data_IF_474751919867
#
_entry.id   IF_474751919867
#
_cell.length_a   1.000
_cell.length_b   1.000
_cell.length_c   1.000
_cell.angle_alpha   90.00
_cell.angle_beta   90.00
_cell.angle_gamma   90.00
#
_symmetry.space_group_name_H-M   'P 1'
#
loop_
_entity.id
_entity.type
_entity.pdbx_description
1 polymer ?
#
# COMPACT_ATOMS: atom_id res chain seq x y z
N UNK A 1 -8.29 -6.72 -5.78
CA UNK A 1 -7.06 -7.67 -6.12
C UNK A 1 -6.66 -8.81 -6.50
N UNK A 2 -7.72 -9.56 -6.33
CA UNK A 2 -8.43 -11.04 -6.80
C UNK A 2 -8.06 -11.36 -8.26
N UNK A 3 -8.52 -10.36 -9.30
CA UNK A 3 -8.31 -10.70 -10.77
C UNK A 3 -6.82 -9.83 -10.98
N UNK A 4 -6.31 -8.69 -10.30
CA UNK A 4 -5.08 -8.28 -10.46
C UNK A 4 -3.72 -9.35 -10.49
N UNK A 5 -4.11 -9.86 -8.69
CA UNK A 5 -3.10 -11.28 -8.94
C UNK A 5 -3.24 -12.30 -9.94
N UNK A 6 -4.26 -12.68 -10.57
CA UNK A 6 -4.43 -13.71 -11.35
C UNK A 6 -3.67 -12.98 -12.60
N UNK A 7 -4.18 -11.92 -12.96
CA UNK A 7 -3.20 -11.24 -14.58
C UNK A 7 -1.99 -11.14 -14.06
N UNK A 8 -1.17 -10.93 -12.59
CA UNK A 8 0.03 -10.67 -12.33
C UNK A 8 1.10 -12.05 -12.72
N UNK A 9 -0.04 -13.51 -12.43
CA UNK A 9 0.91 -14.99 -11.87
C UNK A 9 0.70 -15.22 -13.67
N UNK A 10 -0.24 -14.99 -14.69
CA UNK A 10 -0.80 -15.47 -15.87
C UNK A 10 0.63 -14.82 -16.78
N UNK A 11 1.00 -12.92 -16.58
CA UNK A 11 2.05 -12.06 -17.05
C UNK A 11 3.56 -12.92 -16.82
N UNK A 12 3.63 -13.45 -15.06
CA UNK A 12 4.57 -14.24 -14.61
C UNK A 12 5.27 -15.79 -15.00
N UNK A 13 3.78 -16.36 -15.31
CA UNK A 13 4.59 -17.64 -15.75
C UNK A 13 5.72 -18.07 -16.05
N UNK A 14 6.43 -17.46 -17.16
CA UNK A 14 7.57 -17.83 -17.85
C UNK A 14 8.75 -17.98 -16.15
N UNK A 15 8.98 -16.98 -15.67
CA UNK A 15 9.46 -16.39 -14.54
C UNK A 15 9.55 -17.41 -13.12
N UNK A 16 8.21 -17.74 -12.95
CA UNK A 16 7.74 -18.50 -11.98
C UNK A 16 7.78 -19.92 -12.03
N UNK A 17 7.88 -20.53 -13.15
CA UNK A 17 8.61 -21.41 -13.73
C UNK A 17 10.07 -21.75 -13.36
N UNK A 18 10.68 -20.77 -14.04
CA UNK A 18 12.17 -20.67 -13.60
C UNK A 18 12.49 -20.44 -11.82
N UNK A 19 11.42 -19.70 -11.43
CA UNK A 19 12.48 -19.58 -9.84
C UNK A 19 11.07 -20.18 -9.11
N UNK A 20 10.30 -21.19 -9.31
CA UNK A 20 10.09 -22.22 -8.91
C UNK A 20 10.64 -22.84 -7.28
N UNK A 21 12.05 -23.75 -7.95
CA UNK A 21 12.69 -24.10 -6.51
C UNK A 21 12.49 -23.09 -5.50
N UNK A 22 13.18 -21.76 -5.94
CA UNK A 22 13.79 -20.61 -4.92
C UNK A 22 12.45 -20.03 -4.19
N UNK A 23 11.24 -20.53 -5.04
CA UNK A 23 10.86 -19.75 -3.78
C UNK A 23 10.00 -21.02 -3.29
N UNK A 24 9.87 -21.83 -3.38
CA UNK A 24 9.50 -22.80 -2.33
C UNK A 24 10.49 -23.01 -1.61
N UNK A 25 11.53 -22.67 -1.37
CA UNK A 25 12.54 -22.92 -0.07
C UNK A 25 12.16 -22.02 0.87
N UNK A 26 11.15 -20.99 0.02
CA UNK A 26 10.75 -19.62 0.87
C UNK A 26 9.60 -19.57 1.25
N UNK A 27 8.55 -20.96 1.22
CA UNK A 27 7.47 -21.21 1.87
C UNK A 27 6.35 -20.19 2.86
N UNK A 28 7.49 -20.55 4.04
CA UNK A 28 6.80 -19.78 5.30
C UNK A 28 6.63 -18.28 4.66
N UNK A 29 7.82 -17.49 4.43
CA UNK A 29 7.66 -15.74 3.87
C UNK A 29 6.84 -15.62 3.09
N UNK A 30 6.41 -16.50 1.96
CA UNK A 30 5.38 -16.61 0.58
C UNK A 30 4.12 -16.73 1.84
N UNK A 31 3.84 -17.39 2.37
CA UNK A 31 2.45 -17.74 3.29
C UNK A 31 2.02 -16.55 4.03
N UNK A 32 3.26 -15.87 4.94
CA UNK A 32 2.86 -14.73 5.58
C UNK A 32 2.43 -13.73 4.94
N UNK A 33 3.15 -13.20 3.57
CA UNK A 33 2.58 -12.05 3.10
C UNK A 33 1.70 -12.57 2.08
N UNK A 34 1.55 -13.68 1.92
CA UNK A 34 0.03 -13.97 0.74
C UNK A 34 -1.21 -13.29 2.26
N UNK A 35 -1.30 -13.53 3.11
CA UNK A 35 -1.85 -13.77 4.26
C UNK A 35 -2.24 -11.43 4.62
N UNK A 36 -0.69 -11.45 4.61
CA UNK A 36 -0.91 -9.81 5.16
C UNK A 36 -1.20 -9.33 3.65
N UNK A 37 -0.80 -9.55 2.58
CA UNK A 37 -1.75 -9.14 1.34
C UNK A 37 -3.22 -9.47 1.54
N UNK A 38 -3.44 -10.48 1.84
CA UNK A 38 -5.36 -10.73 1.90
C UNK A 38 -5.62 -9.71 3.20
N UNK A 39 -5.21 -9.63 4.18
CA UNK A 39 -5.56 -9.09 5.15
C UNK A 39 -5.69 -7.50 5.19
N UNK A 40 -4.83 -6.70 4.61
CA UNK A 40 -4.47 -5.49 4.11
C UNK A 40 -5.56 -4.72 3.55
N UNK A 41 -6.36 -4.86 2.59
CA UNK A 41 -7.62 -4.40 2.11
C UNK A 41 -9.09 -4.81 2.99
N UNK A 42 -8.61 -5.56 3.78
CA UNK A 42 -9.96 -6.21 4.55
C UNK A 42 -9.89 -4.98 6.50
N UNK A 43 -8.63 -5.01 6.57
CA UNK A 43 -8.19 -3.90 7.69
C UNK A 43 -8.35 -2.10 7.22
N UNK A 44 -7.71 -1.91 6.14
CA UNK A 44 -7.76 -0.76 5.35
C UNK A 44 -9.32 -0.07 4.98
N UNK A 45 -9.84 -1.01 4.46
CA UNK A 45 -11.12 -0.60 4.01
C UNK A 45 -12.43 -0.11 5.22
N UNK A 46 -12.02 -1.89 6.01
CA UNK A 46 -12.82 -1.59 7.23
C UNK A 46 -12.47 -0.19 8.33
N UNK A 47 -11.33 0.29 8.43
CA UNK A 47 -10.69 0.89 9.17
C UNK A 47 -11.25 2.48 8.38
N UNK A 48 -11.47 2.80 6.80
CA UNK A 48 -11.75 4.00 6.66
C UNK A 48 -13.43 4.15 6.73
N UNK A 49 -14.20 2.74 7.07
CA UNK A 49 -15.71 2.88 7.52
C UNK A 49 -16.08 3.18 8.44
N UNK A 50 -14.87 2.64 9.63
CA UNK A 50 -15.45 2.73 11.31
C UNK A 50 -14.20 4.11 12.01
N UNK A 51 -13.31 4.72 11.32
CA UNK A 51 -12.80 5.84 11.75
C UNK A 51 -13.04 6.74 10.62
N UNK A 52 -13.62 6.81 9.24
CA UNK A 52 -13.66 8.15 8.81
C UNK A 52 -12.63 7.92 7.44
N UNK A 53 -13.15 8.23 5.85
CA UNK A 53 -12.35 7.91 5.12
C UNK A 53 -10.61 8.79 5.37
N UNK A 54 -10.84 9.73 5.65
CA UNK A 54 -9.76 10.98 5.89
C UNK A 54 -8.76 9.92 7.24
N UNK A 55 -9.18 9.54 8.16
CA UNK A 55 -8.45 9.10 9.14
C UNK A 55 -8.25 7.71 9.20
N UNK A 56 -8.89 7.17 8.80
CA UNK A 56 -8.28 5.50 8.12
C UNK A 56 -7.00 5.31 6.64
N UNK A 57 -7.34 6.39 6.17
CA UNK A 57 -6.24 6.52 4.87
C UNK A 57 -4.87 7.01 5.51
N UNK A 58 -4.61 7.86 6.22
CA UNK A 58 -3.94 8.92 7.17
C UNK A 58 -3.15 7.56 7.57
N UNK A 59 -3.36 7.35 8.90
CA UNK A 59 -3.20 5.99 9.91
C UNK A 59 -2.59 4.92 8.90
N UNK A 60 -3.25 4.54 7.75
CA UNK A 60 -2.67 3.36 6.84
C UNK A 60 -1.45 3.68 6.09
N UNK A 61 -1.73 4.35 5.76
CA UNK A 61 -0.72 5.09 4.72
C UNK A 61 0.81 5.36 5.29
N UNK A 62 0.57 6.69 6.44
CA UNK A 62 1.65 7.06 7.45
C UNK A 62 2.44 5.80 8.50
N UNK A 63 1.78 4.88 8.80
CA UNK A 63 2.32 3.66 9.51
C UNK A 63 2.95 2.89 8.79
N UNK A 64 2.77 2.46 7.69
CA UNK A 64 3.02 1.95 7.06
C UNK A 64 4.74 1.62 6.45
N UNK A 65 5.49 2.84 6.41
CA UNK A 65 7.04 3.46 6.14
C UNK A 65 7.60 3.14 7.63
N UNK A 66 6.96 3.47 8.60
CA UNK A 66 7.47 3.01 9.49
C UNK A 66 7.24 1.49 10.01
N UNK A 67 6.44 0.56 10.18
CA UNK A 67 6.68 -0.86 9.76
C UNK A 67 7.59 -1.64 8.87
N UNK A 68 7.21 -0.71 8.02
CA UNK A 68 8.69 -1.40 6.73
C UNK A 68 10.19 -1.12 7.50
N UNK A 69 10.56 0.06 8.07
CA UNK A 69 11.93 0.06 8.50
C UNK A 69 12.03 -1.07 9.80
N UNK A 70 10.66 -0.69 10.53
CA UNK A 70 11.00 -1.49 11.86
C UNK A 70 11.27 -3.27 11.13
N UNK A 71 10.44 -3.57 10.08
CA UNK A 71 10.49 -5.35 9.86
C UNK A 71 12.18 -5.45 9.49
N UNK A 72 12.55 -4.15 8.39
CA UNK A 72 13.73 -4.13 7.87
C UNK A 72 15.27 -4.21 9.10
N UNK A 73 14.72 -3.11 9.99
CA UNK A 73 15.84 -3.31 11.46
C UNK A 73 15.87 -4.44 11.76
N UNK A 74 14.75 -5.39 12.45
CA UNK A 74 14.61 -6.52 13.12
C UNK A 74 15.32 -7.34 12.35
N UNK A 75 14.80 -7.62 11.15
CA UNK A 75 15.20 -8.92 10.07
C UNK A 75 15.70 -9.17 9.14
N UNK A 76 16.55 -7.86 8.99
CA UNK A 76 17.53 -7.70 7.96
C UNK A 76 18.59 -7.18 7.97
N UNK A 77 19.62 -7.86 8.38
CA UNK A 77 21.39 -8.17 8.39
C UNK A 77 21.78 -6.65 8.28
N UNK A 78 22.28 -5.96 8.93
CA UNK A 78 22.65 -4.71 8.64
C UNK A 78 22.15 -3.16 7.72
N UNK A 79 20.70 -3.27 8.18
CA UNK A 79 20.22 -2.24 7.82
C UNK A 79 20.08 -1.13 9.07
N UNK A 80 19.87 -0.06 9.28
CA UNK A 80 19.80 0.83 10.26
C UNK A 80 19.17 1.81 9.61
N UNK A 81 18.64 2.61 10.70
CA UNK A 81 17.08 4.02 10.33
C UNK A 81 18.76 5.18 10.03
N UNK A 82 18.46 5.26 8.98
CA UNK A 82 19.27 6.73 8.89
C UNK A 82 18.46 8.31 9.52
N UNK A 83 19.50 9.05 9.32
CA UNK A 83 19.04 10.61 9.90
C UNK A 83 17.93 11.15 8.70
N UNK A 84 18.24 10.72 7.51
CA UNK A 84 17.68 11.16 6.44
C UNK A 84 15.97 11.03 6.67
N UNK A 85 16.24 9.53 6.59
CA UNK A 85 14.91 8.50 6.40
C UNK A 85 14.23 9.02 7.37
N UNK A 86 14.70 9.41 8.38
CA UNK A 86 13.71 9.91 10.04
C UNK A 86 13.44 11.21 9.42
N UNK A 87 13.91 11.84 8.88
CA UNK A 87 13.54 13.48 8.85
C UNK A 87 12.86 13.27 7.31
N UNK A 88 12.67 12.61 6.31
CA UNK A 88 12.02 11.89 5.29
C UNK A 88 10.65 12.07 5.91
N UNK A 89 10.59 11.34 7.08
CA UNK A 89 9.40 10.69 7.42
C UNK A 89 8.70 11.26 8.30
N UNK A 90 9.50 11.73 9.20
CA UNK A 90 8.82 13.20 10.07
C UNK A 90 7.80 14.51 9.07
N UNK A 91 8.39 14.78 8.26
CA UNK A 91 8.15 15.75 6.87
C UNK A 91 7.08 15.00 6.24
N UNK A 92 6.92 13.70 5.98
CA UNK A 92 5.72 13.19 5.53
C UNK A 92 5.08 13.24 6.06
N UNK A 93 4.84 12.57 7.47
CA UNK A 93 3.40 12.80 8.48
C UNK A 93 3.15 13.83 8.46
N UNK A 94 3.67 15.46 8.96
CA UNK A 94 3.73 16.27 8.99
C UNK A 94 2.46 16.65 7.54
N UNK A 95 3.34 16.56 6.59
CA UNK A 95 2.35 16.98 5.42
C UNK A 95 0.84 16.15 5.32
N UNK A 96 1.28 14.34 5.60
CA UNK A 96 -0.10 14.20 5.56
C UNK A 96 -1.22 14.33 6.39
N UNK A 97 -0.98 15.09 7.85
CA UNK A 97 -1.63 15.51 8.77
C UNK A 97 -2.18 16.96 8.51
N UNK A 98 -1.17 17.61 7.61
CA UNK A 98 -2.00 19.07 7.19
C UNK A 98 -2.85 18.73 6.49
N UNK A 99 -2.90 18.29 5.27
CA UNK A 99 -3.61 17.80 3.92
C UNK A 99 -5.24 17.28 4.92
N UNK A 100 -5.42 16.54 5.88
CA UNK A 100 -6.12 15.97 6.35
C UNK A 100 -7.04 16.51 7.57
N UNK A 101 -6.13 17.69 8.28
CA UNK A 101 -6.86 18.65 8.76
C UNK A 101 -7.59 19.82 8.14
N UNK A 102 -7.00 19.76 6.36
CA UNK A 102 -7.66 20.65 5.68
C UNK A 102 -9.27 19.92 5.12
N UNK A 103 -9.16 18.86 5.48
CA UNK A 103 -10.25 18.19 4.79
C UNK A 103 -11.74 18.38 5.97
N UNK A 104 -10.88 18.46 7.37
CA UNK A 104 -11.84 17.63 8.07
C UNK A 104 -12.57 18.59 9.00
N UNK A 105 -14.05 19.29 8.54
CA UNK A 105 -14.39 20.01 9.08
C UNK A 105 -15.75 19.76 9.78
N UNK A 106 -16.04 18.43 10.72
CA UNK A 106 -17.09 17.32 11.13
C UNK A 106 -16.41 17.37 12.70
N UNK A 107 -17.21 17.98 13.83
CA UNK A 107 -17.09 17.40 15.07
C UNK A 107 -17.34 15.98 15.38
N UNK A 108 -16.51 15.05 15.44
CA UNK A 108 -16.78 13.84 15.62
C UNK A 108 -16.87 13.49 16.77
N UNK A 109 -17.50 13.00 17.81
CA UNK A 109 -17.68 12.15 18.99
C UNK A 109 -16.52 10.88 19.00
N UNK A 110 -15.94 10.49 19.74
CA UNK A 110 -15.37 9.27 20.08
C UNK A 110 -16.08 8.51 20.47
N UNK A 111 -16.09 7.17 19.55
CA UNK A 111 -17.16 6.43 19.77
C UNK A 111 -15.67 5.08 19.69
N UNK A 112 -16.67 4.35 20.38
CA UNK A 112 -15.77 2.76 20.72
C UNK A 112 -15.73 2.49 18.97
N UNK A 113 -16.46 2.43 17.95
CA UNK A 113 -15.87 2.00 16.60
C UNK A 113 -15.25 3.17 15.93
N UNK A 114 -14.70 4.01 16.17
CA UNK A 114 -13.73 4.43 15.57
C UNK A 114 -12.57 4.73 16.42
N UNK A 115 -11.95 3.92 17.45
CA UNK A 115 -10.91 3.62 18.21
C UNK A 115 -10.87 2.19 17.12
N UNK A 116 -11.98 1.28 16.93
CA UNK A 116 -11.41 -0.12 16.46
C UNK A 116 -11.20 0.36 14.78
N UNK A 117 -11.41 1.12 14.40
CA UNK A 117 -11.15 1.74 12.81
C UNK A 117 -9.88 2.42 12.48
N UNK A 118 -9.31 3.15 13.87
CA UNK A 118 -8.05 3.56 13.81
C UNK A 118 -6.63 2.19 14.20
N UNK A 119 -7.03 1.44 15.00
CA UNK A 119 -6.29 0.35 15.73
C UNK A 119 -6.45 -0.71 14.03
N UNK A 120 -7.36 -0.90 13.45
CA UNK A 120 -7.32 -1.25 11.78
C UNK A 120 -6.58 -0.63 11.31
N UNK A 121 -6.30 0.63 10.81
CA UNK A 121 -5.95 1.13 10.15
C UNK A 121 -4.20 0.72 10.59
N UNK A 122 -4.12 1.11 11.43
CA UNK A 122 -2.53 0.35 12.18
C UNK A 122 -2.18 -0.89 11.47
N UNK A 123 -3.25 -1.45 11.82
CA UNK A 123 -3.05 -2.76 11.42
C UNK A 123 -3.14 -3.21 9.46
N UNK A 124 -3.17 -2.50 8.99
CA UNK A 124 -3.40 -2.66 7.59
C UNK A 124 -2.15 -1.78 6.82
N UNK A 125 -1.35 -0.62 7.60
CA UNK A 125 -0.21 -0.38 7.69
C UNK A 125 0.82 -1.55 7.76
N UNK A 126 0.94 -1.98 8.93
CA UNK A 126 1.86 -3.36 9.30
C UNK A 126 1.51 -4.67 8.19
N UNK A 127 0.30 -4.71 7.68
CA UNK A 127 -0.20 -5.71 6.62
C UNK A 127 0.70 -5.52 5.16
N UNK A 128 0.51 -3.90 5.06
CA UNK A 128 1.36 -3.41 3.59
C UNK A 128 2.81 -3.50 3.49
N UNK A 129 3.33 -3.20 4.96
CA UNK A 129 4.56 -3.52 5.48
C UNK A 129 5.48 -4.84 5.42
N UNK A 130 4.63 -5.98 5.88
CA UNK A 130 4.75 -7.47 6.09
C UNK A 130 5.01 -7.59 4.34
N UNK A 131 3.97 -7.47 3.59
CA UNK A 131 4.75 -7.97 2.52
C UNK A 131 5.35 -7.20 1.65
N UNK A 132 5.27 -6.37 1.52
CA UNK A 132 6.04 -4.97 0.94
C UNK A 132 7.74 -5.37 1.33
N UNK A 133 7.77 -5.88 2.40
CA UNK A 133 8.98 -6.08 2.90
C UNK A 133 9.68 -7.96 2.91
N UNK A 134 8.82 -8.63 2.73
CA UNK A 134 8.81 -9.80 2.47
C UNK A 134 9.28 -10.04 0.48
N UNK A 135 7.91 -9.07 -0.09
CA UNK A 135 9.04 -9.33 -1.74
C UNK A 135 9.93 -8.29 -1.84
N UNK A 136 10.66 -7.11 -0.95
CA UNK A 136 11.54 -7.14 -1.40
C UNK A 136 13.06 -8.08 -0.92
N UNK A 137 12.51 -8.94 0.03
CA UNK A 137 13.51 -9.84 0.98
C UNK A 137 13.69 -11.30 -0.23
N UNK A 138 12.75 -11.63 -1.29
CA UNK A 138 12.69 -12.64 -1.82
C UNK A 138 13.25 -12.17 -3.41
N UNK A 139 13.56 -10.52 -3.79
CA UNK A 139 14.42 -10.17 -4.57
C UNK A 139 15.96 -10.35 -4.59
N UNK A 140 15.58 -9.69 -3.21
CA UNK A 140 17.06 -10.05 -2.70
C UNK A 140 17.83 -11.36 -2.55
N UNK A 141 16.79 -12.08 -2.33
CA UNK A 141 17.20 -13.68 -2.67
C UNK A 141 17.28 -14.08 -4.03
N UNK A 142 17.38 -13.26 -5.05
CA UNK A 142 17.37 -13.50 -6.18
C UNK A 142 16.32 -14.18 -6.93
N UNK A 143 15.35 -14.20 -6.95
CA UNK A 143 13.90 -14.20 -7.00
C UNK A 143 13.43 -13.62 -8.30
N UNK A 144 13.20 -13.51 -9.15
CA UNK A 144 13.06 -12.03 -10.00
C UNK A 144 11.22 -11.20 -9.43
N UNK A 145 11.08 -10.57 -9.35
CA UNK A 145 10.57 -9.30 -8.99
C UNK A 145 9.06 -9.26 -9.41
N UNK A 146 8.44 -9.94 -10.85
CA UNK A 146 7.40 -10.64 -11.48
C UNK A 146 7.00 -12.10 -10.40
N UNK A 147 8.01 -12.39 -10.49
CA UNK A 147 7.57 -14.19 -9.54
C UNK A 147 7.48 -13.71 -8.17
N UNK A 148 8.12 -13.12 -7.44
CA UNK A 148 7.82 -12.90 -5.96
C UNK A 148 6.21 -12.09 -5.87
N UNK A 149 6.12 -11.16 -6.28
CA UNK A 149 4.97 -10.63 -6.65
C UNK A 149 4.04 -11.38 -6.72
N UNK A 150 4.27 -12.15 -8.32
CA UNK A 150 3.00 -12.59 -8.85
C UNK A 150 2.51 -13.93 -8.02
N UNK A 151 3.66 -14.44 -7.03
CA UNK A 151 3.25 -15.51 -6.36
C UNK A 151 2.21 -14.68 -5.35
N UNK A 152 2.89 -13.84 -4.28
CA UNK A 152 2.30 -13.34 -2.94
C UNK A 152 0.95 -12.62 -3.61
N UNK A 153 0.67 -12.15 -4.65
CA UNK A 153 -0.73 -11.63 -5.06
C UNK A 153 -1.78 -12.85 -6.03
N UNK A 154 -0.91 -14.10 -6.05
CA UNK A 154 -1.89 -15.02 -6.67
C UNK A 154 -2.18 -16.17 -5.61
N UNK A 155 -1.77 -16.23 -4.69
CA UNK A 155 -1.90 -16.81 -2.90
C UNK A 155 -2.58 -15.96 -2.40
N UNK A 156 -2.62 -14.61 -1.68
CA UNK A 156 -3.09 -13.19 -1.53
C UNK A 156 -4.37 -13.55 -2.37
N UNK A 157 -4.70 -13.58 -3.76
CA UNK A 157 -5.73 -13.70 -4.17
C UNK A 157 -6.95 -15.03 -3.73
N UNK A 158 -6.35 -16.09 -3.87
CA UNK A 158 -7.05 -17.46 -3.25
C UNK A 158 -7.54 -17.44 -2.36
N UNK A 159 -7.09 -16.39 -1.38
CA UNK A 159 -7.74 -15.91 0.26
C UNK A 159 -8.77 -14.98 0.20
N UNK A 160 -8.49 -13.72 -0.74
CA UNK A 160 -9.74 -13.06 -0.79
C UNK A 160 -10.99 -13.18 -1.64
N UNK A 161 -10.42 -14.29 -2.35
CA UNK A 161 -11.46 -14.86 -3.53
C UNK A 161 -13.24 -15.07 -2.79
N UNK A 162 -12.80 -16.27 -1.81
CA UNK A 162 -14.06 -16.32 -0.38
C UNK A 162 -15.27 -14.82 -0.21
N UNK A 163 -14.32 -13.91 0.02
CA UNK A 163 -14.80 -12.66 0.52
C UNK A 163 -15.61 -11.91 -0.10
N UNK A 164 -15.37 -12.02 -1.64
CA UNK A 164 -16.25 -11.74 -2.74
C UNK A 164 -18.07 -12.06 -2.67
N UNK A 165 -17.60 -13.01 -2.05
CA UNK A 165 -19.42 -14.20 -1.58
C UNK A 165 -20.06 -13.51 -1.10
N UNK A 166 -19.01 -12.79 -0.03
CA UNK A 166 -20.06 -11.81 1.08
C UNK A 166 -20.10 -10.22 0.64
N UNK A 167 -19.18 -9.72 -0.31
CA UNK A 167 -18.79 -8.76 -0.01
C UNK A 167 -19.24 -8.26 -1.85
N UNK A 168 -19.45 -9.28 -2.61
CA UNK A 168 -19.69 -8.96 -4.03
C UNK A 168 -20.84 -8.44 -4.53
N UNK A 169 -22.08 -8.46 -3.94
CA UNK A 169 -23.54 -7.98 -4.24
C UNK A 169 -23.84 -7.44 -6.06
N UNK A 170 -22.66 -6.39 -5.65
CA UNK A 170 -23.32 -5.15 -6.79
C UNK A 170 -21.94 -5.14 -7.82
N UNK A 171 -20.98 -5.81 -7.69
CA UNK A 171 -19.92 -6.10 -9.03
C UNK A 171 -20.50 -5.69 -10.01
N UNK A 172 -21.70 -6.61 -10.70
CA UNK A 172 -22.08 -6.95 -11.96
C UNK A 172 -23.35 -6.04 -11.51
N UNK A 173 -23.88 -5.57 -11.35
CA UNK A 173 -25.02 -4.87 -10.89
C UNK A 173 -25.73 -3.92 -11.88
N UNK A 174 -24.07 -3.17 -12.60
CA UNK A 174 -24.12 -2.27 -13.81
C UNK A 174 -23.37 -2.13 -14.45
N UNK A 175 -22.73 -2.31 -15.45
CA UNK A 175 -21.96 -2.06 -16.76
C UNK A 175 -20.68 -1.15 -16.26
N UNK A 176 -21.28 0.27 -15.21
CA UNK A 176 -20.50 0.79 -14.79
C UNK A 176 -19.15 0.03 -13.95
N UNK A 177 -20.11 -0.61 -12.51
CA UNK A 177 -19.27 -1.56 -11.55
C UNK A 177 -18.40 -2.43 -12.32
N UNK A 178 -18.52 -2.91 -13.52
CA UNK A 178 -17.98 -3.99 -13.98
C UNK A 178 -16.73 -3.21 -14.53
N UNK A 179 -16.91 -2.16 -15.18
CA UNK A 179 -15.59 -1.21 -16.09
C UNK A 179 -14.54 -0.81 -14.95
N UNK A 180 -15.20 -0.13 -13.73
CA UNK A 180 -14.74 0.17 -12.86
C UNK A 180 -13.64 -0.91 -12.16
N UNK A 181 -14.92 -1.96 -11.86
CA UNK A 181 -13.72 -3.00 -11.10
C UNK A 181 -12.50 -3.56 -11.86
N UNK A 182 -13.09 -3.75 -13.47
CA UNK A 182 -12.11 -3.90 -14.62
C UNK A 182 -10.81 -3.37 -14.56
N UNK A 183 -11.22 -1.69 -14.62
CA UNK A 183 -10.15 -0.78 -14.50
C UNK A 183 -9.51 -1.22 -13.29
N UNK A 184 -9.65 -0.90 -12.00
CA UNK A 184 -9.20 -1.06 -10.87
C UNK A 184 -8.04 -2.70 -10.41
N UNK A 185 -8.86 -3.23 -11.25
CA UNK A 185 -8.07 -4.78 -11.52
C UNK A 185 -6.37 -4.66 -12.27
N UNK A 186 -7.38 -4.40 -13.64
CA UNK A 186 -6.29 -4.24 -14.38
C UNK A 186 -4.49 -3.06 -14.43
N UNK A 187 -4.96 -2.15 -14.21
CA UNK A 187 -4.59 -0.68 -14.39
C UNK A 187 -3.34 -0.07 -12.99
N UNK A 188 -4.47 -0.32 -11.70
CA UNK A 188 -3.80 -0.03 -10.73
C UNK A 188 -2.87 -1.14 -9.73
N UNK A 189 -3.92 -2.51 -9.90
CA UNK A 189 -3.54 -3.22 -9.13
C UNK A 189 -2.89 -4.52 -10.08
N UNK A 190 -2.62 -4.74 -11.84
CA UNK A 190 -2.03 -5.37 -12.40
C UNK A 190 -0.90 -4.54 -12.72
N UNK A 191 -0.79 -3.25 -13.41
CA UNK A 191 0.58 -2.98 -13.94
C UNK A 191 1.20 -2.14 -12.67
N UNK A 192 0.33 -1.97 -12.10
CA UNK A 192 1.09 -0.61 -10.88
C UNK A 192 1.98 -1.73 -10.11
N UNK A 193 1.73 -2.66 -9.98
CA UNK A 193 2.37 -3.36 -8.90
C UNK A 193 3.49 -4.21 -9.71
N UNK A 194 3.03 -4.14 -11.10
CA UNK A 194 4.25 -4.37 -11.88
C UNK A 194 5.50 -3.44 -11.80
N UNK A 195 5.08 -1.95 -12.08
CA UNK A 195 5.82 -1.39 -11.66
C UNK A 195 6.66 -0.98 -9.99
N UNK A 196 5.65 -1.20 -9.46
CA UNK A 196 5.73 -1.41 -7.73
C UNK A 196 7.27 -2.61 -8.03
N UNK A 197 6.71 -3.48 -8.68
CA UNK A 197 8.26 -4.82 -7.92
C UNK A 197 9.39 -4.57 -8.89
N UNK A 198 8.98 -3.84 -10.42
CA UNK A 198 10.37 -3.36 -10.81
C UNK A 198 10.99 -2.74 -9.65
N UNK A 199 10.60 -1.46 -9.15
CA UNK A 199 11.06 -0.30 -8.51
C UNK A 199 11.73 -1.37 -7.11
N UNK A 200 10.78 -2.20 -6.35
CA UNK A 200 11.85 -2.84 -5.32
C UNK A 200 13.15 -3.17 -5.50
N UNK A 201 13.64 -3.76 -6.93
CA UNK A 201 14.85 -3.65 -7.36
C UNK A 201 15.72 -2.95 -7.18
N UNK A 202 15.43 -1.58 -6.69
CA UNK A 202 16.23 -0.51 -6.64
C UNK A 202 16.30 0.16 -5.03
N UNK A 203 15.46 0.06 -4.67
CA UNK A 203 14.71 0.34 -2.97
C UNK A 203 14.78 -0.47 -2.15
N UNK A 204 14.71 0.47 -0.80
CA UNK A 204 14.37 -0.66 0.24
C UNK A 204 13.00 -1.01 0.25
N UNK A 205 12.10 -1.49 1.46
CA UNK A 205 10.35 -1.48 1.19
C UNK A 205 10.31 -0.38 1.84
N UNK A 206 11.24 0.06 3.05
CA UNK A 206 10.59 0.99 3.98
C UNK A 206 11.00 2.54 2.96
N UNK A 207 11.87 2.77 2.12
CA UNK A 207 11.92 3.71 0.92
C UNK A 207 10.79 3.51 0.27
N UNK A 208 10.49 2.39 -0.46
CA UNK A 208 9.33 2.71 -1.74
C UNK A 208 7.72 2.73 -0.63
N UNK A 209 7.42 1.93 0.44
CA UNK A 209 6.25 2.51 1.71
C UNK A 209 6.47 4.19 1.93
N UNK A 210 7.49 5.03 2.07
CA UNK A 210 8.02 6.43 1.79
C UNK A 210 7.49 7.17 0.31
N UNK A 211 7.45 6.50 -0.76
CA UNK A 211 7.50 6.99 -1.95
C UNK A 211 5.83 7.06 -2.02
N UNK A 212 5.02 5.86 -1.69
CA UNK A 212 3.82 6.34 -2.03
C UNK A 212 2.93 7.06 -1.05
N UNK A 213 3.84 8.26 -0.03
CA UNK A 213 3.18 9.10 0.50
C UNK A 213 2.42 10.04 -0.43
N UNK A 214 2.84 9.40 -1.95
CA UNK A 214 2.74 10.94 -2.85
C UNK A 214 1.33 10.76 -3.41
N UNK A 215 0.63 9.43 -3.02
CA UNK A 215 -0.72 8.75 -3.29
C UNK A 215 -1.95 10.41 -2.93
N UNK A 216 -1.71 10.56 -1.94
CA UNK A 216 -2.91 11.35 -1.29
C UNK A 216 -2.42 12.65 -1.96
N UNK A 217 -1.02 13.14 -2.61
CA UNK A 217 -0.47 14.24 -3.21
C UNK A 217 -1.37 14.33 -4.80
N UNK A 218 -1.30 12.90 -5.40
CA UNK A 218 -1.95 12.59 -6.77
C UNK A 218 -3.66 12.44 -6.79
N UNK A 219 -4.07 12.05 -5.47
CA UNK A 219 -5.59 11.95 -5.52
C UNK A 219 -5.83 13.46 -5.04
N UNK A 220 -5.64 14.56 -4.06
CA UNK A 220 -5.81 15.78 -3.93
C UNK A 220 -5.77 16.78 -5.35
N UNK A 221 -4.93 16.51 -6.39
CA UNK A 221 -4.22 16.98 -7.61
C UNK A 221 -6.01 16.54 -8.41
N UNK A 222 -5.91 15.51 -8.46
CA UNK A 222 -7.10 14.94 -9.25
C UNK A 222 -8.49 15.22 -8.95
N UNK A 223 -8.83 15.40 -7.37
CA UNK A 223 -10.17 16.36 -7.16
C UNK A 223 -10.17 17.87 -7.42
N UNK A 224 -8.81 18.46 -7.44
CA UNK A 224 -8.89 19.92 -8.13
C UNK A 224 -9.14 20.05 -9.27
N UNK A 225 -8.46 19.28 -10.49
CA UNK A 225 -8.45 19.21 -11.70
C UNK A 225 -9.89 18.52 -12.90
N UNK A 226 -10.46 17.51 -11.78
CA UNK A 226 -11.27 16.76 -12.00
C UNK A 226 -12.65 17.14 -12.01
N UNK A 227 -12.79 16.94 -10.32
CA UNK A 227 -13.70 17.35 -9.45
C UNK A 227 -14.34 19.10 -9.37
N UNK A 228 -13.15 19.58 -9.64
CA UNK A 228 -13.17 21.06 -9.64
C UNK A 228 -13.69 21.39 -7.63
N UNK A 229 -12.80 20.46 -6.86
CA UNK A 229 -12.97 20.76 -5.57
C UNK A 229 -11.46 21.77 -5.30
N UNK A 230 -12.24 22.53 -4.19
CA UNK A 230 -10.76 24.05 -3.54
C UNK A 230 -10.51 23.27 -2.47
N UNK A 231 -9.42 23.16 -2.42
CA UNK A 231 -8.07 22.74 -1.26
C UNK A 231 -7.69 24.03 -0.86
N UNK A 232 -8.24 23.85 0.68
CA UNK A 232 -7.75 25.08 1.20
C UNK A 232 -6.16 25.73 1.25
N UNK A 233 -5.71 26.66 1.94
CA UNK A 233 -4.08 27.09 1.85
C UNK A 233 -3.26 25.73 2.87
N UNK A 234 -3.79 25.47 3.74
CA UNK A 234 -3.56 24.39 4.88
C UNK A 234 -3.41 22.92 3.96
N UNK A 235 -4.15 22.97 3.02
CA UNK A 235 -4.26 21.50 2.14
C UNK A 235 -2.89 21.63 1.68
N UNK A 236 -2.68 22.39 0.51
CA UNK A 236 -1.84 22.90 0.11
C UNK A 236 -0.15 22.95 0.75
N UNK A 237 0.13 23.45 1.39
CA UNK A 237 1.14 23.38 2.62
C UNK A 237 1.56 21.61 3.38
N UNK A 238 0.44 20.86 3.29
CA UNK A 238 0.47 19.50 3.53
C UNK A 238 1.19 18.64 2.15
N UNK A 239 0.73 18.87 0.88
CA UNK A 239 1.27 18.51 -0.43
C UNK A 239 2.07 18.94 -0.55
N UNK A 240 2.81 20.73 -0.59
CA UNK A 240 4.03 21.07 -0.15
C UNK A 240 5.60 19.90 0.36
N UNK A 241 5.20 19.81 1.67
CA UNK A 241 5.60 18.93 2.76
C UNK A 241 6.08 17.22 2.37
N UNK A 242 4.93 17.15 1.60
CA UNK A 242 5.27 15.62 1.22
C UNK A 242 6.14 15.66 0.19
N UNK A 243 5.81 16.24 -1.12
CA UNK A 243 7.09 16.80 -2.29
C UNK A 243 8.58 17.14 -1.83
N UNK A 244 8.13 18.05 -0.33
CA UNK A 244 9.97 18.09 0.00
C UNK A 244 10.17 16.20 0.91
N UNK A 245 9.38 15.55 1.28
CA UNK A 245 9.49 15.09 1.77
C UNK A 245 10.21 13.36 0.46
N UNK A 246 9.83 13.47 -0.29
CA UNK A 246 9.81 12.59 -1.35
C UNK A 246 11.33 12.92 -2.03
N UNK A 247 11.38 14.61 -2.42
CA UNK A 247 12.94 15.16 -2.42
C UNK A 247 14.25 14.93 -1.86
N UNK A 248 13.76 14.63 -0.79
CA UNK A 248 14.90 14.36 0.59
C UNK A 248 15.12 12.80 0.40
N UNK A 249 13.82 11.53 0.21
CA UNK A 249 14.08 10.46 -0.41
C UNK A 249 14.78 10.26 -1.19
N UNK A 250 14.65 10.67 -2.90
CA UNK A 250 14.82 10.23 -4.14
C UNK A 250 16.65 10.96 -4.11
N UNK A 251 17.21 11.82 -3.33
CA UNK A 251 18.71 12.37 -3.12
C UNK A 251 19.34 11.55 -2.82
N UNK A 252 18.71 10.18 -2.10
CA UNK A 252 19.64 9.39 -1.58
C UNK A 252 19.78 7.94 -1.87
N UNK A 253 19.07 7.43 -3.21
CA UNK A 253 19.16 6.19 -3.79
C UNK A 253 20.02 6.67 -5.14
#
# INVERSE_FOLDING_TARGET
>A
MGVGGLFQVALSRKQLRHDFKKILNHRRKLTISAIALAAYPLAFYSSMRLAGVAIGTVISIATAPFFAVLLECLFSKGKSITKKWLLSFSVGIAGIMLLVFSESSATHTVSNLRLIGILLGFMAGLFYAVYSWVAKTLIEQGVESQSALGCIFGFGSLILLPTLLVTGENLFASTTNILVVGYMALIPMGLGYIAYGFGLRFVTASSASLITLFEPVVAAALAVVVVGESIPLLGWSGIGLILICLLIQVKDS
#
